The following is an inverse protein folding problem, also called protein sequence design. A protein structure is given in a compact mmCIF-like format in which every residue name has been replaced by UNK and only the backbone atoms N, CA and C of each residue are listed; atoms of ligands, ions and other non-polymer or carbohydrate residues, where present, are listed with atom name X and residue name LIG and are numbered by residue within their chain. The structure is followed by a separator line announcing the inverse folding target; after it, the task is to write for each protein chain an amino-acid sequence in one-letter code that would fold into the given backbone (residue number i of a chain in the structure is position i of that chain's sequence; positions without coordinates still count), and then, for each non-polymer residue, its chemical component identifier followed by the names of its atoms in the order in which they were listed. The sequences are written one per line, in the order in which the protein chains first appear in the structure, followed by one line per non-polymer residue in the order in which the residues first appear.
data_IF_421034685065
#
_entry.id   IF_421034685065
#
_cell.length_a   1.000
_cell.length_b   1.000
_cell.length_c   1.000
_cell.angle_alpha   90.00
_cell.angle_beta   90.00
_cell.angle_gamma   90.00
#
_symmetry.space_group_name_H-M   'P 1'
#
loop_
_entity.id
_entity.type
_entity.pdbx_description
1 polymer ?
#
# COMPACT_ATOMS: atom_id res chain seq x y z
N UNK A 1 -3.22 -18.47 -17.76
CA UNK A 1 -3.93 -18.16 -18.44
C UNK A 1 -3.96 -17.97 -20.23
N UNK A 2 -5.38 -17.84 -20.92
CA UNK A 2 -5.57 -18.30 -22.42
C UNK A 2 -4.81 -16.69 -22.75
N UNK A 3 -3.44 -16.58 -22.41
CA UNK A 3 -2.64 -15.40 -23.49
C UNK A 3 -1.04 -16.17 -23.88
N UNK A 4 -0.26 -15.56 -24.44
CA UNK A 4 0.60 -16.03 -24.93
C UNK A 4 1.35 -15.36 -23.73
N UNK A 5 2.89 -16.37 -22.99
CA UNK A 5 3.74 -16.09 -22.17
C UNK A 5 4.23 -15.05 -22.21
N UNK A 6 4.45 -14.68 -23.66
CA UNK A 6 5.59 -13.37 -24.04
C UNK A 6 5.07 -12.02 -24.06
N UNK A 7 3.47 -12.04 -23.90
CA UNK A 7 2.71 -11.14 -23.88
C UNK A 7 3.00 -10.34 -21.85
N UNK A 8 2.96 -11.68 -21.68
CA UNK A 8 2.83 -10.95 -20.36
C UNK A 8 4.16 -10.96 -19.69
N UNK A 9 5.10 -11.17 -19.90
CA UNK A 9 6.66 -10.63 -20.13
C UNK A 9 6.78 -9.07 -20.22
N UNK A 10 6.27 -8.94 -21.48
CA UNK A 10 6.37 -7.27 -21.77
C UNK A 10 5.75 -6.94 -20.70
N UNK A 11 4.85 -7.07 -20.44
CA UNK A 11 3.61 -6.25 -19.40
C UNK A 11 4.37 -6.26 -17.99
N UNK A 12 5.20 -7.23 -17.80
CA UNK A 12 5.73 -7.25 -16.35
C UNK A 12 6.99 -6.46 -16.02
N UNK A 13 7.92 -6.77 -17.74
CA UNK A 13 9.10 -5.57 -17.65
C UNK A 13 8.68 -4.42 -17.92
N UNK A 14 7.52 -3.79 -18.44
CA UNK A 14 6.51 -2.25 -18.28
C UNK A 14 6.49 -2.22 -16.79
N UNK A 15 5.77 -3.13 -15.94
CA UNK A 15 6.21 -2.85 -14.58
C UNK A 15 7.19 -2.64 -13.81
N UNK A 16 8.11 -3.32 -14.06
CA UNK A 16 9.49 -3.68 -13.54
C UNK A 16 9.89 -1.52 -13.94
N UNK A 17 10.02 -1.43 -15.37
CA UNK A 17 10.60 -0.18 -16.00
C UNK A 17 10.05 0.46 -15.10
N UNK A 18 8.42 0.85 -14.74
CA UNK A 18 7.68 1.67 -13.93
C UNK A 18 8.56 2.16 -12.74
N UNK A 19 8.93 1.15 -12.05
CA UNK A 19 10.57 1.32 -10.96
C UNK A 19 10.98 1.77 -11.03
N UNK A 20 11.87 1.09 -11.76
CA UNK A 20 13.39 0.93 -11.88
C UNK A 20 14.69 1.94 -13.46
N UNK A 21 13.61 2.13 -14.21
CA UNK A 21 14.00 3.07 -14.86
C UNK A 21 13.97 4.36 -14.41
N UNK A 22 14.95 5.29 -15.18
CA UNK A 22 15.54 6.23 -14.43
C UNK A 22 13.86 7.56 -15.02
N UNK A 23 13.18 7.30 -15.52
CA UNK A 23 11.87 7.40 -15.97
C UNK A 23 10.77 6.68 -15.44
N UNK A 24 10.62 6.22 -14.95
CA UNK A 24 9.99 5.23 -14.33
C UNK A 24 8.69 6.44 -13.18
N UNK A 25 7.01 5.99 -13.59
CA UNK A 25 6.60 6.90 -12.57
C UNK A 25 6.31 6.51 -11.11
N UNK A 26 6.88 5.11 -11.32
CA UNK A 26 6.71 4.52 -9.69
C UNK A 26 8.37 4.87 -9.04
N UNK A 27 9.46 5.47 -9.36
CA UNK A 27 10.57 5.25 -9.08
C UNK A 27 10.82 5.15 -7.80
N UNK A 28 9.69 6.01 -6.98
CA UNK A 28 10.05 6.23 -5.51
C UNK A 28 9.75 4.95 -4.48
N UNK A 29 9.04 3.46 -5.30
CA UNK A 29 8.66 2.51 -4.47
C UNK A 29 9.78 1.77 -4.52
N UNK A 30 11.24 1.97 -4.00
CA UNK A 30 12.14 1.50 -3.73
C UNK A 30 12.21 0.55 -2.45
N UNK A 31 12.03 -0.78 -2.11
CA UNK A 31 12.58 -1.50 -1.54
C UNK A 31 13.68 -2.20 -1.43
N UNK A 32 14.66 -2.01 -0.47
CA UNK A 32 16.22 -2.45 -0.16
C UNK A 32 16.04 -4.08 -0.44
N UNK A 33 16.86 -4.17 -1.46
CA UNK A 33 17.09 -5.78 -1.63
C UNK A 33 16.14 -6.28 -2.09
N UNK A 34 15.52 -6.07 -3.01
CA UNK A 34 13.99 -6.02 -3.49
C UNK A 34 13.77 -5.97 -4.81
N UNK A 35 13.21 -6.25 -5.60
CA UNK A 35 13.22 -6.25 -7.03
C UNK A 35 11.70 -6.13 -7.00
N UNK A 36 11.07 -4.72 -7.43
CA UNK A 36 9.91 -4.16 -7.26
C UNK A 36 8.74 -3.90 -8.80
N UNK A 37 8.38 -4.59 -9.45
CA UNK A 37 7.52 -4.05 -10.32
C UNK A 37 5.53 -3.79 -10.09
N UNK A 38 5.53 -2.44 -10.72
CA UNK A 38 4.29 -1.82 -10.12
C UNK A 38 4.11 -0.82 -11.10
N UNK A 39 2.24 -0.35 -10.87
CA UNK A 39 2.13 0.41 -12.03
C UNK A 39 1.05 1.65 -11.48
N UNK A 40 1.38 2.58 -11.39
CA UNK A 40 0.13 3.61 -10.92
C UNK A 40 -0.75 3.86 -11.66
N UNK A 41 -1.66 4.38 -10.90
CA UNK A 41 -2.94 4.78 -11.86
C UNK A 41 -4.00 6.65 -11.38
N UNK A 42 -4.27 6.99 -11.84
CA UNK A 42 -5.72 7.95 -11.35
C UNK A 42 -6.86 8.18 -12.55
N UNK A 43 -7.79 7.94 -11.63
CA UNK A 43 -8.87 8.11 -12.20
C UNK A 43 -10.05 9.33 -11.76
N UNK A 44 -10.42 10.07 -13.06
CA UNK A 44 -11.35 11.01 -12.58
C UNK A 44 -12.75 10.63 -12.08
N UNK A 45 -13.02 11.24 -11.16
CA UNK A 45 -14.38 10.88 -10.57
C UNK A 45 -15.21 12.45 -10.40
N UNK A 46 -16.48 11.77 -10.04
CA UNK A 46 -17.96 12.92 -9.78
C UNK A 46 -18.29 12.43 -8.82
N UNK A 47 -18.44 13.39 -7.56
CA UNK A 47 -19.41 13.34 -6.07
C UNK A 47 -19.73 14.32 -5.92
N UNK A 48 -21.39 14.94 -5.94
CA UNK A 48 -21.49 16.73 -5.58
C UNK A 48 -21.46 16.95 -4.38
N UNK A 49 -20.76 16.25 -3.64
CA UNK A 49 -20.20 16.47 -2.32
C UNK A 49 -18.57 17.02 -2.20
N UNK A 50 -18.00 16.79 -3.00
CA UNK A 50 -16.51 17.42 -3.43
C UNK A 50 -16.63 17.94 -4.53
N UNK A 51 -15.79 19.62 -4.30
CA UNK A 51 -16.00 20.35 -5.24
C UNK A 51 -14.36 20.42 -5.99
N UNK A 52 -14.78 20.48 -7.34
CA UNK A 52 -14.26 20.22 -8.61
C UNK A 52 -12.74 21.35 -8.48
N UNK A 53 -11.81 20.99 -9.20
CA UNK A 53 -9.94 21.22 -8.88
C UNK A 53 -10.34 22.33 -9.95
N UNK A 54 -9.21 23.35 -9.93
CA UNK A 54 -8.99 24.81 -10.91
C UNK A 54 -9.42 24.26 -12.08
N UNK A 55 -10.02 25.45 -12.73
CA UNK A 55 -10.40 24.80 -13.97
C UNK A 55 -11.80 23.99 -14.69
N UNK A 56 -12.27 23.69 -13.03
CA UNK A 56 -13.22 23.01 -13.49
C UNK A 56 -13.60 21.55 -13.55
N UNK A 57 -11.98 20.65 -13.36
CA UNK A 57 -11.49 19.52 -13.58
C UNK A 57 -12.16 18.44 -12.90
N UNK A 58 -12.67 17.46 -12.83
CA UNK A 58 -13.17 16.31 -11.57
C UNK A 58 -11.46 16.07 -10.59
N UNK A 59 -12.03 15.66 -9.68
CA UNK A 59 -11.25 15.10 -8.65
C UNK A 59 -10.70 13.88 -9.37
N UNK A 60 -10.04 13.42 -8.83
CA UNK A 60 -9.30 12.06 -8.87
C UNK A 60 -8.74 10.95 -7.98
N UNK A 61 -8.91 9.63 -7.99
CA UNK A 61 -9.00 8.51 -6.96
C UNK A 61 -7.24 7.78 -7.42
N UNK A 62 -6.73 8.02 -6.70
CA UNK A 62 -4.93 7.70 -6.56
C UNK A 62 -5.08 6.11 -6.54
N UNK A 63 -4.38 5.64 -7.10
CA UNK A 63 -4.07 3.80 -6.65
C UNK A 63 -2.62 3.32 -7.38
N UNK A 64 -2.17 2.42 -6.90
CA UNK A 64 -0.82 1.55 -6.91
C UNK A 64 -1.38 0.22 -7.03
N UNK A 65 -0.82 -0.40 -8.05
CA UNK A 65 -0.49 -2.11 -8.12
C UNK A 65 1.27 -2.83 -8.12
N UNK A 66 0.96 -3.30 -7.20
CA UNK A 66 2.75 -3.70 -6.90
C UNK A 66 2.90 -4.90 -6.83
N UNK A 67 3.38 -5.41 -7.13
CA UNK A 67 4.13 -7.26 -7.09
C UNK A 67 5.71 -7.32 -6.25
N UNK A 68 6.23 -8.22 -5.32
CA UNK A 68 7.51 -8.13 -5.21
C UNK A 68 7.94 -9.78 -4.65
N UNK A 69 8.73 -10.19 -5.20
CA UNK A 69 9.86 -10.09 -5.81
C UNK A 69 9.62 -10.16 -7.15
N UNK A 70 10.44 -9.23 -8.36
CA UNK A 70 9.97 -9.01 -9.64
C UNK A 70 10.25 -10.96 -10.65
N UNK A 71 11.12 -11.07 -9.74
CA UNK A 71 11.74 -12.51 -10.36
C UNK A 71 10.62 -13.88 -9.99
N UNK A 72 10.69 -13.75 -8.62
CA UNK A 72 9.33 -14.71 -8.16
C UNK A 72 8.48 -14.10 -7.52
N UNK A 73 7.74 -13.49 -7.69
CA UNK A 73 6.34 -12.56 -6.87
C UNK A 73 6.29 -13.60 -5.89
N UNK A 74 6.16 -13.16 -4.17
CA UNK A 74 5.45 -13.61 -3.41
C UNK A 74 4.14 -12.62 -2.53
N UNK A 75 4.51 -11.20 -3.04
CA UNK A 75 3.32 -10.11 -2.30
C UNK A 75 2.89 -9.63 -3.50
N UNK A 76 1.38 -9.42 -3.38
CA UNK A 76 0.78 -8.47 -4.91
C UNK A 76 -0.01 -6.96 -3.65
N UNK A 77 0.25 -6.10 -4.00
CA UNK A 77 -0.77 -4.86 -3.21
C UNK A 77 -1.70 -3.89 -4.02
N UNK A 78 -2.74 -4.08 -3.76
CA UNK A 78 -2.95 -2.33 -4.58
C UNK A 78 -3.45 -2.07 -3.37
N UNK A 79 -3.07 -0.79 -3.44
CA UNK A 79 -3.80 0.50 -2.90
C UNK A 79 -4.54 1.43 -3.39
N UNK A 80 -5.53 1.86 -2.91
CA UNK A 80 -6.21 2.70 -3.45
C UNK A 80 -7.41 3.91 -2.29
N UNK A 81 -7.10 5.09 -2.99
CA UNK A 81 -7.50 5.99 -2.24
C UNK A 81 -8.22 6.91 -3.11
N UNK A 82 -9.52 7.11 -1.85
CA UNK A 82 -10.62 7.40 -2.69
C UNK A 82 -10.02 9.35 -2.50
N UNK A 83 -11.21 9.75 -3.26
CA UNK A 83 -10.03 11.56 -3.37
C UNK A 83 -8.51 11.84 -3.44
N UNK A 84 -7.87 10.57 -3.95
CA UNK A 84 -6.74 10.67 -3.00
C UNK A 84 -5.56 11.52 -4.06
N UNK A 85 -6.33 11.87 -5.66
CA UNK A 85 -5.06 12.52 -6.45
C UNK A 85 -4.24 11.52 -7.31
N UNK A 86 -2.78 12.04 -7.05
CA UNK A 86 -1.98 10.96 -8.18
C UNK A 86 -1.52 10.25 -7.69
N UNK A 87 -1.58 8.48 -7.95
CA UNK A 87 -1.32 7.28 -7.50
C UNK A 87 0.29 7.67 -7.03
N UNK A 88 0.60 8.01 -8.07
CA UNK A 88 2.10 8.47 -7.48
C UNK A 88 2.69 9.21 -6.25
N UNK A 89 2.06 9.92 -5.76
CA UNK A 89 2.13 10.73 -4.72
C UNK A 89 1.10 10.33 -3.58
N UNK A 90 0.42 9.85 -3.53
CA UNK A 90 -0.56 9.12 -2.88
C UNK A 90 -1.01 7.90 -1.86
N UNK A 91 -1.20 7.20 -3.22
CA UNK A 91 -0.70 5.61 -3.33
C UNK A 91 0.44 5.25 -2.84
N UNK A 92 1.51 5.46 -3.23
CA UNK A 92 2.86 4.87 -3.71
C UNK A 92 3.45 4.87 -2.25
N UNK A 93 3.37 5.78 -1.37
CA UNK A 93 3.64 5.84 0.22
C UNK A 93 3.47 4.52 1.03
N UNK A 94 2.24 4.62 0.78
CA UNK A 94 1.32 3.57 1.53
C UNK A 94 2.29 2.23 1.02
N UNK A 95 1.85 2.14 -0.75
CA UNK A 95 2.22 1.00 -0.75
C UNK A 95 4.44 0.82 -0.36
N UNK A 96 4.67 1.34 -0.40
CA UNK A 96 6.42 1.32 -0.07
C UNK A 96 6.25 0.79 1.29
N UNK A 97 5.21 1.67 2.36
CA UNK A 97 5.58 1.04 3.76
C UNK A 97 4.83 -0.91 3.88
N UNK A 98 4.06 -1.22 3.11
CA UNK A 98 3.01 -2.18 3.53
C UNK A 98 4.40 -3.09 3.11
N UNK A 99 5.21 -2.76 1.55
CA UNK A 99 6.46 -3.94 1.26
C UNK A 99 7.62 -3.70 1.84
N UNK A 100 8.36 -2.55 2.47
CA UNK A 100 8.94 -2.43 3.35
C UNK A 100 8.67 -3.07 4.98
N UNK A 101 7.14 -3.36 4.94
CA UNK A 101 6.75 -4.33 6.57
C UNK A 101 6.63 -5.59 6.24
N UNK A 102 6.17 -5.93 5.14
CA UNK A 102 5.82 -7.26 4.69
C UNK A 102 7.70 -8.44 4.45
N UNK A 103 8.66 -7.36 4.31
CA UNK A 103 9.94 -8.14 3.83
C UNK A 103 11.02 -7.64 5.23
N UNK A 104 10.48 -6.89 5.84
CA UNK A 104 11.12 -6.61 6.92
C UNK A 104 10.58 -7.64 8.26
N UNK A 105 9.38 -8.01 8.08
CA UNK A 105 9.54 -9.56 9.24
C UNK A 105 9.59 -10.87 8.09
N UNK A 106 9.93 -11.49 6.87
CA UNK A 106 10.81 -12.05 6.44
C UNK A 106 11.86 -12.47 7.05
N UNK A 107 12.99 -11.05 7.10
CA UNK A 107 14.18 -11.38 7.33
C UNK A 107 14.19 -9.81 8.68
N UNK A 108 14.21 -10.34 9.54
CA UNK A 108 14.11 -8.88 10.87
C UNK A 108 15.83 -8.70 10.63
N UNK A 109 15.85 -7.11 11.27
CA UNK A 109 17.38 -6.58 11.10
C UNK A 109 17.60 -7.61 12.24
N UNK A 110 18.77 -7.99 11.97
CA UNK A 110 19.87 -8.84 13.34
C UNK A 110 20.14 -7.40 13.88
N UNK A 111 20.55 -7.76 15.36
CA UNK A 111 20.97 -6.91 15.99
C UNK A 111 22.41 -6.12 15.29
N UNK A 112 22.49 -5.41 15.01
CA UNK A 112 24.49 -4.76 14.93
C UNK A 112 24.91 -5.65 15.59
N UNK A 113 25.76 -6.37 14.87
CA UNK A 113 26.94 -6.50 15.43
C UNK A 113 27.60 -5.55 16.55
N UNK A 114 27.96 -5.83 17.55
CA UNK A 114 28.89 -4.94 18.65
C UNK A 114 29.58 -4.10 18.08
N UNK A 115 29.64 -2.87 17.32
CA UNK A 115 30.84 -2.62 16.67
C UNK A 115 32.25 -2.31 17.40
N UNK A 116 32.80 -2.77 16.87
CA UNK A 116 34.29 -3.52 17.37
C UNK A 116 35.28 -2.15 17.82
N UNK A 117 34.88 -2.14 19.57
CA UNK A 117 35.24 -0.42 19.89
C UNK A 117 35.01 0.50 21.19
N UNK A 118 33.35 -0.30 21.66
CA UNK A 118 33.32 0.08 23.21
C UNK A 118 33.55 -0.49 24.04
N UNK A 119 34.59 -0.34 24.94
CA UNK A 119 34.50 -1.35 26.30
C UNK A 119 33.24 -1.89 26.87
N UNK A 120 32.85 -2.50 27.37
CA UNK A 120 31.63 -3.56 27.79
C UNK A 120 31.88 -2.42 29.31
N UNK A 121 31.16 -1.27 28.92
CA UNK A 121 30.56 -0.92 30.32
C UNK A 121 29.73 -2.14 31.50
N UNK A 122 31.07 -2.16 32.78
CA UNK A 122 30.24 -3.24 33.14
C UNK A 122 28.76 -2.69 33.94
N UNK A 123 28.24 -3.42 33.62
CA UNK A 123 26.46 -3.59 33.73
C UNK A 123 26.49 -4.75 35.28
N UNK A 124 26.31 -4.35 36.38
CA UNK A 124 25.63 -4.90 37.44
C UNK A 124 24.28 -5.92 36.82
N UNK A 125 24.75 -6.92 37.54
CA UNK A 125 23.16 -8.14 37.49
C UNK A 125 22.39 -7.49 37.92
N UNK A 126 21.37 -6.87 37.17
CA UNK A 126 19.92 -6.46 37.36
C UNK A 126 19.01 -7.89 37.77
N UNK A 127 18.05 -7.96 38.60
CA UNK A 127 17.74 -9.35 38.76
C UNK A 127 16.10 -9.28 38.18
N UNK A 128 16.41 -10.97 37.95
CA UNK A 128 15.63 -11.77 37.17
C UNK A 128 14.25 -11.20 37.19
N UNK A 129 13.31 -10.88 35.70
CA UNK A 129 12.04 -10.38 35.58
C UNK A 129 11.29 -11.54 35.71
N UNK A 130 10.17 -11.72 36.28
CA UNK A 130 8.95 -12.11 36.75
C UNK A 130 8.15 -12.57 35.86
N UNK A 131 7.38 -13.67 35.64
CA UNK A 131 6.89 -14.05 33.75
C UNK A 131 5.41 -12.90 33.79
N UNK A 132 5.24 -13.00 32.58
CA UNK A 132 3.58 -13.29 32.08
C UNK A 132 2.51 -12.50 32.71
N UNK A 133 1.83 -11.41 32.65
CA UNK A 133 0.73 -11.13 32.43
C UNK A 133 0.62 -9.24 31.69
N UNK A 134 0.38 -9.73 30.37
CA UNK A 134 -0.02 -8.27 29.96
C UNK A 134 -1.72 -8.57 28.79
N UNK A 135 -2.52 -8.39 29.39
CA UNK A 135 -3.66 -8.24 28.40
C UNK A 135 -3.69 -7.35 27.51
N UNK A 136 -4.40 -8.16 26.07
CA UNK A 136 -4.81 -7.96 24.70
C UNK A 136 -5.32 -6.30 24.82
N UNK A 137 -4.50 -5.57 24.19
CA UNK A 137 -5.78 -4.58 23.38
C UNK A 137 -6.62 -4.59 22.68
N UNK A 138 -7.97 -4.25 23.15
CA UNK A 138 -9.23 -4.19 22.47
C UNK A 138 -9.43 -4.14 21.07
N UNK A 139 -9.71 -4.91 20.29
CA UNK A 139 -10.08 -4.59 18.82
C UNK A 139 -11.11 -4.00 18.74
N UNK A 140 -11.34 -2.99 18.24
CA UNK A 140 -12.80 -2.33 18.09
C UNK A 140 -12.86 -2.51 16.37
N UNK A 141 -14.38 -3.25 16.61
CA UNK A 141 -14.96 -3.76 15.30
C UNK A 141 -15.69 -2.29 14.59
N UNK A 142 -15.39 -1.92 14.02
CA UNK A 142 -15.84 -0.91 12.72
C UNK A 142 -17.08 -1.80 12.24
N UNK A 143 -18.23 -1.69 12.28
CA UNK A 143 -19.57 -2.04 11.60
C UNK A 143 -19.81 -1.10 10.94
N UNK A 144 -19.69 -1.65 9.52
CA UNK A 144 -20.58 -0.91 8.26
C UNK A 144 -21.79 -0.52 8.43
N UNK A 145 -22.49 0.92 8.08
CA UNK A 145 -23.72 1.13 8.08
C UNK A 145 -24.17 -0.07 7.18
N UNK A 146 -25.85 0.21 7.76
CA UNK A 146 -26.69 -0.51 6.85
C UNK A 146 -27.28 0.09 5.90
N UNK A 147 -27.24 -0.62 4.40
CA UNK A 147 -28.00 0.12 3.53
C UNK A 147 -29.31 0.83 3.63
N UNK A 148 -29.46 2.12 3.28
CA UNK A 148 -30.91 3.00 3.46
C UNK A 148 -32.05 2.16 2.68
N UNK A 149 -33.21 1.92 3.05
CA UNK A 149 -34.21 1.51 2.61
C UNK A 149 -34.56 2.46 1.31
N UNK A 150 -34.77 1.68 0.07
CA UNK A 150 -35.19 2.11 -0.84
C UNK A 150 -37.35 2.99 -1.50
N UNK A 151 -37.05 4.39 -1.00
CA UNK A 151 -38.59 4.53 -1.11
C UNK A 151 -38.86 4.62 -2.25
N UNK A 152 -40.11 3.43 -2.65
CA UNK A 152 -40.32 3.60 -4.06
C UNK A 152 -41.41 4.98 -4.28
N UNK A 153 -41.49 5.53 -5.50
CA UNK A 153 -42.18 6.58 -5.61
C UNK A 153 -43.35 6.50 -6.18
N UNK A 154 -44.36 7.02 -5.38
CA UNK A 154 -45.75 6.59 -5.80
C UNK A 154 -46.17 7.12 -6.82
N UNK A 155 -47.07 6.58 -7.66
CA UNK A 155 -47.37 6.26 -9.14
C UNK A 155 -48.95 7.57 -8.79
N UNK A 156 -48.73 8.83 -9.42
CA UNK A 156 -49.36 10.15 -9.36
C UNK A 156 -49.85 9.77 -10.99
N UNK A 157 -51.31 9.57 -10.80
CA UNK A 157 -52.03 9.53 -12.28
C UNK A 157 -52.79 10.95 -12.35
N UNK A 158 -52.99 11.17 -13.36
CA UNK A 158 -54.40 11.92 -13.73
C UNK A 158 -54.34 13.56 -13.65
N UNK A 159 -54.11 14.38 -14.77
CA UNK A 159 -54.28 15.46 -14.87
C UNK A 159 -54.34 16.33 -16.50
#
# INVERSE_FOLDING_TARGET
LPVDPDYVAVVQDGMWGAVNYPNGTAKALTVPGVSVAAKTGTAEFFDPNIELLPNNRLPTHAWITAYAPFEDPEIAVVVFVYNGGEGSATALPVAQDILRGYFALKNPPQPADPVDGEPAADQPAGPAEPGADQPALPVETVTAPAPADATTPAQGEGG
#
